data_IF_821526655968
#
_entry.id   IF_821526655968
#
_cell.length_a   1.000
_cell.length_b   1.000
_cell.length_c   1.000
_cell.angle_alpha   90.00
_cell.angle_beta   90.00
_cell.angle_gamma   90.00
#
_symmetry.space_group_name_H-M   'P 1'
#
loop_
_entity.id
_entity.type
_entity.pdbx_description
1 polymer ?
#
# COMPACT_ATOMS: atom_id res chain seq x y z
N UNK A 1 -30.84 -10.98 -9.59
CA UNK A 1 -30.04 -10.09 -9.46
C UNK A 1 -28.27 -10.12 -9.17
N UNK A 2 -28.18 -11.48 -7.84
CA UNK A 2 -26.72 -11.79 -7.98
C UNK A 2 -25.97 -12.50 -8.82
N UNK A 3 -26.97 -13.48 -9.32
CA UNK A 3 -25.83 -14.58 -10.45
C UNK A 3 -25.59 -14.05 -12.12
N UNK A 4 -25.90 -12.52 -12.10
CA UNK A 4 -25.55 -11.73 -13.51
C UNK A 4 -23.78 -11.31 -12.60
N UNK A 5 -23.89 -10.59 -11.38
CA UNK A 5 -22.82 -9.69 -10.94
C UNK A 5 -21.80 -10.94 -10.95
N UNK A 6 -22.38 -12.48 -9.98
CA UNK A 6 -21.38 -13.56 -10.26
C UNK A 6 -20.41 -13.92 -11.26
N UNK A 7 -21.14 -13.86 -12.57
CA UNK A 7 -20.74 -14.47 -13.72
C UNK A 7 -19.68 -13.09 -14.57
N UNK A 8 -20.05 -11.86 -14.41
CA UNK A 8 -19.56 -10.62 -14.53
C UNK A 8 -17.80 -10.99 -14.11
N UNK A 9 -18.14 -11.26 -12.84
CA UNK A 9 -16.60 -11.30 -12.28
C UNK A 9 -16.06 -12.45 -12.34
N UNK A 10 -16.82 -13.57 -12.72
CA UNK A 10 -16.08 -14.94 -13.18
C UNK A 10 -15.46 -14.31 -14.34
N UNK A 11 -15.83 -13.93 -15.53
CA UNK A 11 -15.56 -13.58 -16.96
C UNK A 11 -14.39 -12.83 -16.71
N UNK A 12 -14.74 -11.52 -16.17
CA UNK A 12 -13.58 -10.31 -15.91
C UNK A 12 -12.46 -11.19 -14.95
N UNK A 13 -12.23 -11.73 -14.42
CA UNK A 13 -11.41 -12.63 -13.74
C UNK A 13 -10.47 -13.59 -14.14
N UNK A 14 -11.35 -14.20 -15.38
CA UNK A 14 -10.98 -15.09 -16.38
C UNK A 14 -9.90 -14.63 -17.16
N UNK A 15 -10.68 -13.44 -18.08
CA UNK A 15 -10.04 -12.25 -19.06
C UNK A 15 -8.47 -11.66 -18.36
N UNK A 16 -9.06 -11.25 -17.29
CA UNK A 16 -7.43 -10.98 -16.51
C UNK A 16 -6.27 -11.73 -16.49
N UNK A 17 -6.43 -13.34 -15.91
CA UNK A 17 -5.77 -13.95 -15.93
C UNK A 17 -4.89 -14.58 -17.11
N UNK A 18 -5.83 -14.68 -18.53
CA UNK A 18 -5.61 -14.50 -19.58
C UNK A 18 -4.62 -13.61 -19.87
N UNK A 19 -4.67 -12.61 -19.97
CA UNK A 19 -3.73 -11.38 -20.56
C UNK A 19 -2.42 -11.38 -19.79
N UNK A 20 -1.81 -11.82 -20.96
CA UNK A 20 -0.22 -11.24 -20.92
C UNK A 20 0.33 -10.53 -20.19
N UNK A 21 0.96 -10.24 -19.02
CA UNK A 21 1.50 -9.10 -17.92
C UNK A 21 -0.02 -8.92 -16.82
N UNK A 22 -1.16 -9.65 -16.27
CA UNK A 22 -1.96 -9.74 -15.29
C UNK A 22 -1.19 -9.93 -14.46
N UNK A 23 -0.12 -10.05 -14.05
CA UNK A 23 0.52 -9.94 -12.55
C UNK A 23 0.54 -8.90 -12.28
N UNK A 24 1.95 -7.77 -12.91
CA UNK A 24 1.84 -6.39 -12.76
C UNK A 24 1.17 -5.61 -12.70
N UNK A 25 -0.19 -5.69 -13.82
CA UNK A 25 -1.06 -4.49 -13.91
C UNK A 25 -2.21 -4.79 -11.99
N UNK A 26 -2.05 -6.14 -11.77
CA UNK A 26 -2.54 -6.19 -10.73
C UNK A 26 -1.69 -5.44 -9.34
N UNK A 27 -0.58 -6.21 -9.57
CA UNK A 27 0.82 -5.12 -8.09
C UNK A 27 1.06 -4.12 -8.66
N UNK A 28 1.12 -3.09 -9.53
CA UNK A 28 0.38 -1.75 -9.54
C UNK A 28 -0.41 -1.50 -9.29
N UNK A 29 -1.73 -2.02 -9.54
CA UNK A 29 -3.02 -1.82 -9.19
C UNK A 29 -3.50 -1.69 -7.41
N UNK A 30 -2.72 -2.68 -6.88
CA UNK A 30 -2.50 -2.98 -5.70
C UNK A 30 -1.41 -2.10 -4.55
N UNK A 31 -0.37 -1.76 -5.05
CA UNK A 31 0.37 -1.29 -4.77
C UNK A 31 0.10 0.86 -4.65
N UNK A 32 -0.95 1.08 -6.06
CA UNK A 32 -0.72 2.40 -6.32
C UNK A 32 -2.82 2.33 -5.15
N UNK A 33 -3.01 1.26 -4.91
CA UNK A 33 -4.29 1.91 -4.03
C UNK A 33 -3.89 1.89 -2.85
N UNK A 34 -2.82 1.12 -2.06
CA UNK A 34 -2.36 1.38 -0.57
C UNK A 34 -1.70 2.31 -0.76
N UNK A 35 -1.06 2.91 -1.99
CA UNK A 35 0.06 4.09 -1.14
C UNK A 35 -0.33 4.89 -0.16
N UNK A 36 -2.05 5.77 -0.62
CA UNK A 36 -2.38 6.67 0.39
C UNK A 36 -2.81 6.35 1.49
N UNK A 37 -2.64 5.31 1.56
CA UNK A 37 -3.56 4.86 3.51
C UNK A 37 -2.04 4.75 4.12
N UNK A 38 -0.72 5.31 3.83
CA UNK A 38 0.25 6.19 4.63
C UNK A 38 0.21 7.47 5.30
N UNK A 39 -0.64 7.98 4.28
CA UNK A 39 -1.02 9.67 4.81
C UNK A 39 -2.36 9.75 5.02
N UNK A 40 -3.07 10.69 5.99
CA UNK A 40 -4.51 11.26 6.44
C UNK A 40 -4.77 11.52 5.49
N UNK A 41 -5.26 10.91 4.30
CA UNK A 41 -6.07 10.93 3.58
C UNK A 41 -7.85 10.84 3.59
N UNK A 42 -8.42 10.87 4.80
CA UNK A 42 -9.51 10.44 5.48
C UNK A 42 -10.67 10.82 4.64
N UNK A 43 -11.75 9.73 4.37
CA UNK A 43 -12.77 9.95 3.21
C UNK A 43 -12.37 9.99 1.90
N UNK A 44 -11.37 10.42 0.99
CA UNK A 44 -10.72 10.77 -0.28
C UNK A 44 -10.31 9.27 -1.12
N UNK A 45 -9.58 8.42 0.32
CA UNK A 45 -8.84 7.77 0.05
C UNK A 45 -9.11 5.95 -1.58
N UNK A 46 -10.40 6.12 -1.45
CA UNK A 46 -10.82 5.27 -2.43
C UNK A 46 -11.38 6.05 -3.87
N UNK A 47 -10.89 6.89 -3.74
CA UNK A 47 -11.20 8.21 -5.07
C UNK A 47 -9.51 8.39 -5.01
N UNK A 48 -8.86 8.51 -4.13
CA UNK A 48 -7.14 8.45 -4.86
C UNK A 48 -6.68 7.58 -5.27
N UNK A 49 -7.48 6.04 -4.06
CA UNK A 49 -6.87 4.57 -5.10
C UNK A 49 -7.27 4.37 -6.46
N UNK A 50 -8.51 4.90 -7.01
CA UNK A 50 -9.07 4.18 -8.51
C UNK A 50 -8.07 5.86 -9.34
N UNK A 51 -8.17 6.74 -8.66
CA UNK A 51 -7.09 8.05 -9.48
C UNK A 51 -5.48 7.25 -9.92
N UNK A 52 -4.71 7.25 -9.06
CA UNK A 52 -3.55 6.75 -9.25
C UNK A 52 -3.52 5.06 -9.76
N UNK A 53 -4.99 3.83 -9.44
CA UNK A 53 -4.74 3.34 -10.62
C UNK A 53 -5.05 3.12 -11.75
N UNK A 54 -5.75 4.56 -11.95
CA UNK A 54 -5.56 5.02 -13.66
C UNK A 54 -4.71 5.41 -14.05
N UNK A 55 -3.77 6.30 -13.56
CA UNK A 55 -2.31 6.87 -13.78
C UNK A 55 -1.71 6.22 -14.01
N UNK A 56 -1.26 5.39 -13.35
CA UNK A 56 -0.41 3.91 -13.52
C UNK A 56 -1.01 3.17 -14.38
N UNK A 57 -1.69 3.21 -14.93
CA UNK A 57 -2.69 1.97 -16.04
C UNK A 57 -2.56 0.82 -15.45
N UNK A 58 -2.77 0.55 -13.91
CA UNK A 58 -3.17 -0.71 -13.04
C UNK A 58 -4.62 -0.75 -12.71
N UNK A 59 -4.29 -2.40 -12.24
CA UNK A 59 -5.94 -2.74 -12.07
C UNK A 59 -6.60 -2.17 -10.58
N UNK A 60 -7.94 -1.37 -11.41
CA UNK A 60 -8.51 -0.40 -10.20
C UNK A 60 -8.89 -1.16 -9.21
N UNK A 61 -9.38 -2.63 -9.88
CA UNK A 61 -10.06 -3.29 -8.79
C UNK A 61 -9.56 -3.77 -7.64
N UNK A 62 -8.04 -4.10 -8.06
CA UNK A 62 -7.02 -4.31 -6.75
C UNK A 62 -6.38 -3.06 -6.13
N UNK A 63 -6.70 -2.23 -6.78
CA UNK A 63 -6.33 -0.64 -5.86
C UNK A 63 -7.31 -0.48 -5.04
N UNK A 64 -8.98 -0.70 -5.39
CA UNK A 64 -9.87 -0.54 -4.59
C UNK A 64 -9.93 -1.72 -3.58
N UNK A 65 -9.75 -2.89 -3.45
CA UNK A 65 -9.47 -3.58 -2.37
C UNK A 65 -8.20 -3.45 -1.51
N UNK A 66 -7.06 -2.89 -2.48
CA UNK A 66 -6.13 -2.35 -1.09
C UNK A 66 -6.03 -1.38 -0.44
N UNK A 67 -7.20 -0.39 -1.04
CA UNK A 67 -7.54 1.15 -0.64
C UNK A 67 -8.34 0.78 0.42
N UNK A 68 -9.44 -0.19 0.79
CA UNK A 68 -10.56 -0.57 1.47
C UNK A 68 -9.64 -1.23 2.47
N UNK A 69 -8.28 -2.24 2.45
CA UNK A 69 -7.70 -2.71 3.33
C UNK A 69 -6.93 -1.80 4.15
N UNK A 70 -6.03 -1.27 3.63
CA UNK A 70 -5.65 -0.03 4.37
C UNK A 70 -6.20 1.06 5.20
N UNK A 71 -7.55 1.28 4.81
CA UNK A 71 -8.48 1.99 5.38
C UNK A 71 -9.01 1.54 6.81
N UNK A 72 -8.80 0.22 6.32
CA UNK A 72 -8.97 -0.68 7.78
C UNK A 72 -7.91 -0.82 9.00
N UNK A 73 -6.49 -0.82 8.40
CA UNK A 73 -5.23 -0.96 8.86
C UNK A 73 -4.63 0.22 9.34
N UNK A 74 -5.42 1.60 8.86
CA UNK A 74 -4.98 2.90 9.63
C UNK A 74 -4.61 3.15 10.89
N UNK A 75 -5.08 2.58 12.06
CA UNK A 75 -4.00 3.15 13.21
C UNK A 75 -3.00 2.34 13.28
N UNK A 76 -2.64 0.91 12.94
CA UNK A 76 -1.65 0.69 12.99
C UNK A 76 -0.42 1.09 11.71
N UNK A 77 -1.03 1.53 11.00
CA UNK A 77 -0.19 2.15 10.25
C UNK A 77 0.37 3.55 10.77
N UNK A 78 -0.60 4.42 10.87
CA UNK A 78 0.00 5.42 11.58
C UNK A 78 0.80 5.28 12.79
N UNK A 79 0.78 4.60 13.41
CA UNK A 79 1.74 4.28 15.01
C UNK A 79 2.86 3.59 14.10
N UNK A 80 2.98 3.01 13.14
CA UNK A 80 4.24 2.28 12.47
C UNK A 80 4.97 3.44 11.39
N UNK A 81 4.47 4.56 11.48
CA UNK A 81 4.55 5.66 10.61
C UNK A 81 5.68 6.71 11.88
N UNK A 82 5.00 6.80 12.98
CA UNK A 82 5.49 7.67 13.94
C UNK A 82 6.44 6.97 15.10
N UNK A 83 6.77 5.37 14.71
CA UNK A 83 7.51 4.44 15.13
C UNK A 83 8.83 4.65 14.27
N UNK A 84 8.67 4.60 12.81
CA UNK A 84 9.65 4.81 11.92
C UNK A 84 10.95 6.29 11.89
N UNK A 85 9.59 6.93 11.94
CA UNK A 85 9.94 8.10 11.77
C UNK A 85 11.19 8.90 13.16
N UNK A 86 10.42 8.21 14.59
CA UNK A 86 11.15 8.70 15.62
C UNK A 86 12.45 8.01 15.47
N UNK A 87 12.68 6.60 15.21
CA UNK A 87 13.99 5.85 15.01
C UNK A 87 14.81 6.49 13.71
N UNK A 88 14.61 7.01 13.12
CA UNK A 88 15.44 7.61 11.66
C UNK A 88 15.87 9.05 12.14
N UNK A 89 14.85 9.84 12.64
CA UNK A 89 15.45 10.86 13.23
C UNK A 89 16.16 11.00 14.37
N UNK A 90 16.01 10.07 15.31
CA UNK A 90 17.17 9.61 16.47
C UNK A 90 18.63 9.38 16.07
N UNK A 91 18.63 8.17 14.86
CA UNK A 91 19.44 7.61 14.12
C UNK A 91 20.77 9.05 13.47
N UNK A 92 19.61 9.81 12.88
CA UNK A 92 20.46 10.83 12.17
C UNK A 92 20.88 12.33 13.33
N UNK A 93 20.00 12.03 14.10
CA UNK A 93 20.09 13.45 15.10
C UNK A 93 21.80 12.92 16.10
N UNK A 94 21.80 10.70 16.17
CA UNK A 94 23.18 10.84 16.94
C UNK A 94 24.45 10.83 16.37
N UNK A 95 24.35 10.58 14.44
CA UNK A 95 25.42 10.80 13.52
C UNK A 95 26.26 12.55 13.28
N UNK A 96 24.89 13.72 13.67
CA UNK A 96 25.51 14.95 13.06
C UNK A 96 25.72 15.63 14.24
N UNK A 97 25.88 15.39 15.58
CA UNK A 97 26.38 15.94 16.95
C UNK A 97 26.64 14.72 17.59
N UNK A 98 27.89 14.81 18.44
CA UNK A 98 28.34 14.21 19.44
C UNK A 98 27.97 15.19 20.83
N UNK A 99 26.78 15.38 20.98
CA UNK A 99 25.82 16.51 21.60
C UNK A 99 24.77 15.93 22.44
N UNK A 100 24.42 16.53 23.43
CA UNK A 100 23.38 15.60 24.64
C UNK A 100 22.00 15.32 23.40
N UNK A 101 21.68 14.18 23.89
CA UNK A 101 20.27 13.46 23.22
C UNK A 101 19.17 14.37 24.05
N UNK A 102 18.95 15.29 24.39
CA UNK A 102 17.96 16.62 24.99
C UNK A 102 16.59 16.23 24.10
N UNK A 103 17.04 17.03 22.87
CA UNK A 103 16.18 17.69 21.83
C UNK A 103 15.38 16.31 20.97
N UNK A 104 16.01 15.62 21.19
CA UNK A 104 15.44 14.11 20.48
C UNK A 104 14.42 13.29 21.55
N UNK A 105 14.87 13.39 22.87
CA UNK A 105 13.82 12.53 23.60
C UNK A 105 12.95 13.51 24.44
N UNK A 106 12.32 14.91 23.77
CA UNK A 106 10.91 15.29 23.85
C UNK A 106 9.75 15.02 23.60
N UNK A 107 9.75 13.94 23.35
CA UNK A 107 8.75 13.68 22.20
C UNK A 107 7.38 13.73 22.34
N UNK A 108 7.22 15.01 23.20
CA UNK A 108 5.58 15.43 23.22
C UNK A 108 5.15 16.86 22.49
N UNK A 109 6.06 17.95 21.66
CA UNK A 109 5.73 19.00 21.28
C UNK A 109 4.95 18.36 19.94
N UNK A 110 4.05 19.11 19.37
CA UNK A 110 3.12 18.70 18.70
C UNK A 110 4.00 18.62 17.15
N UNK A 111 4.45 19.40 17.15
CA UNK A 111 5.46 19.83 15.35
C UNK A 111 6.55 18.83 15.61
N UNK A 112 7.01 17.94 16.99
CA UNK A 112 7.99 16.75 16.66
C UNK A 112 7.27 15.82 16.86
N UNK A 113 6.14 15.26 16.98
CA UNK A 113 5.27 14.34 16.27
C UNK A 113 4.71 13.82 15.34
N UNK A 114 4.32 15.87 14.63
CA UNK A 114 3.81 15.72 13.35
C UNK A 114 5.34 15.03 12.12
N UNK A 115 6.44 15.80 12.55
CA UNK A 115 7.85 15.44 12.01
C UNK A 115 8.33 13.69 11.78
N UNK A 116 8.30 13.17 12.68
CA UNK A 116 8.32 11.90 12.68
C UNK A 116 7.31 11.52 12.12
N UNK A 117 5.56 11.57 12.33
CA UNK A 117 4.79 11.16 11.30
C UNK A 117 5.24 10.87 9.78
N UNK A 118 5.64 12.54 9.45
CA UNK A 118 5.83 12.58 8.01
C UNK A 118 7.21 12.15 7.77
N UNK A 119 8.02 12.00 8.32
CA UNK A 119 9.33 11.20 7.88
C UNK A 119 9.39 9.91 7.78
N UNK A 120 8.31 9.04 8.52
CA UNK A 120 7.48 7.71 8.88
C UNK A 120 7.08 7.31 7.43
N UNK A 121 6.12 8.14 7.16
CA UNK A 121 5.30 8.12 6.56
C UNK A 121 5.69 8.11 4.58
N UNK A 122 6.87 8.68 4.52
CA UNK A 122 7.41 8.59 3.28
C UNK A 122 8.33 7.50 3.21
N UNK A 123 8.87 7.16 4.19
CA UNK A 123 9.95 5.96 4.19
C UNK A 123 9.17 4.90 3.86
N UNK A 124 7.74 4.51 4.88
CA UNK A 124 7.05 3.55 4.80
C UNK A 124 6.39 3.32 3.56
N UNK A 125 6.24 4.47 3.09
CA UNK A 125 5.18 4.20 1.34
C UNK A 125 5.97 4.25 0.54
N UNK A 126 7.61 4.36 1.01
CA UNK A 126 8.38 3.55 -0.56
C UNK A 126 8.74 2.34 -0.70
N UNK A 127 9.15 2.18 0.71
CA UNK A 127 9.60 0.86 1.22
C UNK A 127 8.49 -0.39 0.84
N UNK A 128 7.31 0.18 1.69
CA UNK A 128 6.14 -0.83 1.38
C UNK A 128 5.78 -0.98 -0.67
N UNK A 129 5.97 0.39 -1.35
CA UNK A 129 5.66 0.27 -2.78
C UNK A 129 6.74 -0.74 -3.53
N UNK A 130 7.77 -0.55 -2.68
CA UNK A 130 9.15 -1.48 -3.86
C UNK A 130 8.65 -3.25 -3.48
N UNK A 131 9.22 -3.03 -1.68
CA UNK A 131 8.87 -4.65 -1.93
C UNK A 131 7.75 -4.85 -1.98
N UNK A 132 6.40 -4.16 -2.08
CA UNK A 132 4.95 -4.58 -1.98
C UNK A 132 4.58 -5.26 -3.16
N UNK A 133 5.06 -4.66 -4.18
CA UNK A 133 4.99 -4.43 -5.79
C UNK A 133 6.38 -5.88 -6.38
N UNK A 134 7.41 -6.05 -5.75
CA UNK A 134 8.15 -7.13 -6.12
C UNK A 134 7.78 -8.25 -5.48
N UNK A 135 7.37 -8.36 -4.23
CA UNK A 135 6.16 -9.56 -3.38
C UNK A 135 4.59 -9.74 -4.52
N UNK A 136 3.99 -8.82 -4.45
CA UNK A 136 2.87 -9.51 -5.37
C UNK A 136 2.88 -9.98 -6.33
N UNK A 137 3.84 -9.43 -7.31
CA UNK A 137 4.43 -9.88 -8.44
C UNK A 137 4.86 -11.11 -8.89
N UNK A 138 5.61 -11.33 -7.81
CA UNK A 138 6.50 -13.07 -7.57
C UNK A 138 5.14 -14.09 -6.93
N UNK A 139 4.66 -13.83 -5.99
CA UNK A 139 3.63 -14.63 -6.02
C UNK A 139 2.22 -14.66 -7.17
N UNK A 140 1.80 -13.71 -7.40
CA UNK A 140 1.13 -13.81 -8.33
C UNK A 140 1.40 -14.60 -9.82
N UNK A 141 3.02 -14.59 -10.38
CA UNK A 141 3.65 -15.00 -10.99
C UNK A 141 3.69 -16.50 -11.24
N UNK A 142 3.99 -16.96 -9.44
CA UNK A 142 3.83 -18.58 -9.04
C UNK A 142 2.71 -19.10 -9.05
N UNK A 143 1.91 -18.23 -8.37
CA UNK A 143 0.36 -19.00 -8.39
C UNK A 143 -0.79 -19.01 -9.58
N UNK A 144 -0.32 -18.43 -10.73
CA UNK A 144 -1.15 -17.62 -12.04
C UNK A 144 -1.42 -19.27 -12.83
N UNK A 145 -0.65 -20.47 -12.80
CA UNK A 145 -1.74 -21.75 -13.13
C UNK A 145 -2.72 -22.26 -12.24
N UNK A 146 -2.44 -22.26 -11.04
CA UNK A 146 -3.43 -23.07 -10.15
C UNK A 146 -4.15 -22.10 -9.69
N UNK A 147 -4.59 -20.83 -9.60
CA UNK A 147 -5.53 -19.78 -9.65
C UNK A 147 -6.42 -19.99 -11.15
N UNK A 148 -5.74 -20.50 -12.13
CA UNK A 148 -6.86 -20.11 -13.53
C UNK A 148 -7.27 -21.94 -13.45
N UNK A 149 -6.49 -22.78 -13.00
CA UNK A 149 -7.29 -24.42 -12.73
C UNK A 149 -8.49 -23.95 -11.81
N UNK A 150 -8.03 -23.57 -10.72
CA UNK A 150 -9.45 -23.39 -9.69
C UNK A 150 -11.04 -22.37 -10.22
N UNK A 151 -10.62 -21.29 -10.98
CA UNK A 151 -11.58 -20.40 -11.10
C UNK A 151 -12.14 -21.48 -12.71
N UNK A 152 -11.80 -22.40 -13.19
CA UNK A 152 -12.22 -22.62 -14.40
C UNK A 152 -13.10 -24.30 -13.83
N UNK A 153 -12.39 -24.85 -12.68
CA UNK A 153 -13.69 -25.72 -11.97
C UNK A 153 -14.72 -25.39 -11.24
N UNK A 154 -14.59 -23.96 -10.78
CA UNK A 154 -15.67 -23.17 -10.48
C UNK A 154 -16.92 -22.74 -11.19
#
# INVERSE_FOLDING_TARGET
MKLRIFRKLKYDSLRLLRIKKSDHLISIGFIAGFFHCWFPTFGIGILLSIGLARLLRGNIVAAVISGSLGTLMWPGLFFLNYKIGLVLISLFYFTSIQGTPEIAMTGISFGHLGMNFLVGSIVNSIVFSIIGYFLLRFVLMKYRLPLLKRLKRT
#
